data_IF_375726797195
#
_entry.id   IF_375726797195
#
_cell.length_a   1.000
_cell.length_b   1.000
_cell.length_c   1.000
_cell.angle_alpha   90.00
_cell.angle_beta   90.00
_cell.angle_gamma   90.00
#
_symmetry.space_group_name_H-M   'P 1'
#
loop_
_entity.id
_entity.type
_entity.pdbx_description
1 polymer ?
#
# COMPACT_ATOMS: atom_id res chain seq x y z
N UNK A 1 -2.30 12.52 39.90
CA UNK A 1 -1.41 11.48 39.62
C UNK A 1 -2.18 11.00 38.72
N UNK A 2 -2.02 10.52 37.50
CA UNK A 2 -2.83 10.27 36.25
C UNK A 2 -1.91 9.41 35.09
N UNK A 3 -1.51 8.61 35.20
CA UNK A 3 -0.08 7.91 34.69
C UNK A 3 -1.09 7.59 33.19
N UNK A 4 -1.40 8.34 32.36
CA UNK A 4 -1.31 8.03 30.31
C UNK A 4 -0.52 6.85 30.28
N UNK A 5 -0.90 5.51 30.25
CA UNK A 5 0.07 4.64 30.35
C UNK A 5 -0.18 4.97 28.46
N UNK A 6 1.04 5.39 28.00
CA UNK A 6 1.21 5.38 26.47
C UNK A 6 1.15 3.77 26.28
N UNK A 7 0.33 3.18 25.76
CA UNK A 7 0.76 1.99 24.74
C UNK A 7 1.39 1.88 23.89
N UNK A 8 2.27 1.50 23.64
CA UNK A 8 3.46 1.50 22.58
C UNK A 8 2.97 0.99 21.30
N UNK A 9 2.47 1.03 20.29
CA UNK A 9 2.16 0.40 19.33
C UNK A 9 3.36 -0.16 18.54
N UNK A 10 3.81 -0.99 18.14
CA UNK A 10 4.93 -1.28 17.38
C UNK A 10 4.72 -1.58 16.01
N UNK A 11 5.13 -0.57 15.01
CA UNK A 11 4.84 -1.26 13.82
C UNK A 11 6.20 -1.25 12.93
N UNK A 12 6.43 -2.21 12.28
CA UNK A 12 7.42 -2.94 11.56
C UNK A 12 6.67 -3.25 10.47
N UNK A 13 7.88 -2.10 9.08
CA UNK A 13 7.39 -2.57 8.04
C UNK A 13 8.77 -2.62 7.06
N UNK A 14 8.50 -3.73 5.52
CA UNK A 14 9.72 -3.79 4.88
C UNK A 14 8.87 -3.59 3.96
N UNK A 15 9.77 -2.98 2.40
CA UNK A 15 8.94 -3.29 1.30
C UNK A 15 10.37 -3.00 0.15
N UNK A 16 10.12 -3.37 -1.02
CA UNK A 16 10.95 -3.52 -2.00
C UNK A 16 10.37 -2.73 -3.30
N UNK A 17 11.28 -1.61 -4.23
CA UNK A 17 10.55 -1.49 -5.31
C UNK A 17 11.04 -1.40 -6.41
N UNK A 18 10.65 -2.31 -7.69
CA UNK A 18 11.45 -2.75 -8.85
C UNK A 18 10.69 -1.73 -9.86
N UNK A 19 11.69 -0.95 -10.36
CA UNK A 19 12.13 0.21 -11.74
C UNK A 19 12.54 -0.74 -12.82
N UNK A 20 12.52 -1.12 -13.74
CA UNK A 20 13.13 -2.10 -15.09
C UNK A 20 13.81 -0.71 -15.70
N UNK A 21 12.90 0.26 -16.04
CA UNK A 21 13.67 1.06 -16.65
C UNK A 21 12.38 2.81 -16.69
N UNK A 22 13.39 3.82 -16.68
CA UNK A 22 12.57 5.10 -17.36
C UNK A 22 12.19 6.04 -18.16
N UNK A 23 13.77 5.39 -18.96
CA UNK A 23 14.36 5.45 -20.09
C UNK A 23 13.90 4.88 -21.73
N UNK A 24 13.65 3.74 -21.85
CA UNK A 24 13.25 3.30 -23.16
C UNK A 24 12.35 3.02 -23.39
N UNK A 25 12.04 3.19 -25.21
CA UNK A 25 11.66 3.06 -25.82
C UNK A 25 10.05 1.95 -25.73
N UNK A 26 10.56 0.97 -25.10
CA UNK A 26 9.06 -0.36 -25.14
C UNK A 26 8.64 -0.06 -23.66
N UNK A 27 7.04 -0.30 -23.68
CA UNK A 27 5.99 -0.49 -23.25
C UNK A 27 6.28 -1.07 -22.26
N UNK A 28 7.23 -2.16 -21.88
CA UNK A 28 6.85 -3.26 -21.09
C UNK A 28 7.30 -2.79 -19.57
N UNK A 29 9.06 -2.20 -19.73
CA UNK A 29 9.80 -1.98 -19.28
C UNK A 29 9.72 -0.68 -18.38
N UNK A 30 8.32 -0.24 -18.20
CA UNK A 30 8.54 1.29 -17.29
C UNK A 30 7.18 0.76 -16.18
N UNK A 31 6.73 -0.54 -16.19
CA UNK A 31 5.83 -1.04 -15.66
C UNK A 31 6.88 -1.36 -13.86
N UNK A 32 6.27 -0.12 -13.05
CA UNK A 32 6.70 -0.13 -11.47
C UNK A 32 6.09 -1.44 -10.95
N UNK A 33 6.99 -2.33 -10.19
CA UNK A 33 6.12 -3.41 -9.10
C UNK A 33 6.52 -2.89 -7.65
N UNK A 34 5.87 -3.38 -6.74
CA UNK A 34 5.87 -2.76 -5.46
C UNK A 34 5.93 -4.03 -4.92
N UNK A 35 6.28 -4.55 -3.15
CA UNK A 35 5.96 -5.50 -2.72
C UNK A 35 6.59 -5.17 -1.08
N UNK A 36 5.65 -5.45 -0.18
CA UNK A 36 6.06 -5.02 0.93
C UNK A 36 4.82 -5.77 1.63
N UNK A 37 5.65 -5.65 3.03
CA UNK A 37 5.08 -6.81 4.26
C UNK A 37 4.97 -5.73 5.67
N UNK A 38 4.29 -5.99 6.23
CA UNK A 38 4.18 -5.25 7.20
C UNK A 38 3.27 -5.72 8.82
N UNK A 39 3.91 -5.55 9.75
CA UNK A 39 3.70 -6.14 11.14
C UNK A 39 3.28 -5.36 11.84
N UNK A 40 2.39 -5.44 12.33
CA UNK A 40 2.13 -4.38 13.61
C UNK A 40 1.52 -5.33 14.92
N UNK A 41 2.22 -5.02 16.03
CA UNK A 41 1.55 -5.06 17.62
C UNK A 41 1.30 -4.09 18.52
N UNK A 42 -0.23 -4.03 18.68
CA UNK A 42 -0.67 -3.33 19.00
C UNK A 42 -0.75 -3.80 20.44
N UNK A 43 0.34 -3.57 21.55
CA UNK A 43 -0.09 -3.34 22.76
C UNK A 43 -1.21 -3.19 23.71
N UNK A 44 -2.28 -2.89 23.11
CA UNK A 44 -3.34 -2.03 23.76
C UNK A 44 -4.22 -2.79 24.95
N UNK A 45 -3.88 -2.57 26.10
CA UNK A 45 -4.49 -2.88 27.24
C UNK A 45 -6.05 -2.81 26.98
N UNK A 46 -6.66 -3.02 25.89
CA UNK A 46 -8.29 -2.95 25.94
C UNK A 46 -8.45 -4.99 26.23
N UNK A 47 -8.79 -5.12 27.29
CA UNK A 47 -8.84 -6.43 27.51
C UNK A 47 -8.11 -7.41 27.54
N UNK A 48 -7.03 -6.85 28.09
CA UNK A 48 -5.64 -8.23 28.53
C UNK A 48 -5.11 -9.07 27.08
N UNK A 49 -5.57 -9.02 25.97
CA UNK A 49 -5.40 -9.21 24.94
C UNK A 49 -4.36 -8.75 23.33
N UNK A 50 -3.06 -9.29 23.54
CA UNK A 50 -2.50 -8.71 22.26
C UNK A 50 -3.12 -8.72 21.13
N UNK A 51 -2.99 -7.75 20.41
CA UNK A 51 -3.57 -7.83 19.00
C UNK A 51 -2.51 -7.44 18.17
N UNK A 52 -2.44 -8.62 16.97
CA UNK A 52 -1.56 -8.63 16.19
C UNK A 52 -1.89 -8.63 15.16
N UNK A 53 -0.98 -7.80 14.07
CA UNK A 53 -1.46 -7.15 12.81
C UNK A 53 -0.38 -7.75 11.45
N UNK A 54 -0.71 -8.86 10.18
CA UNK A 54 0.28 -9.35 9.71
C UNK A 54 -0.51 -8.61 7.91
N UNK A 55 0.46 -8.03 7.14
CA UNK A 55 0.07 -8.14 6.01
C UNK A 55 1.02 -7.71 5.06
N UNK A 56 0.33 -7.79 3.90
CA UNK A 56 1.32 -8.30 2.54
C UNK A 56 0.96 -7.28 1.56
N UNK A 57 1.49 -6.55 0.96
CA UNK A 57 1.23 -5.55 -0.45
C UNK A 57 1.42 -5.71 -1.08
N UNK A 58 0.73 -5.47 -2.48
CA UNK A 58 1.53 -5.56 -3.84
C UNK A 58 0.83 -4.24 -4.43
N UNK A 59 1.83 -3.68 -5.29
CA UNK A 59 1.18 -2.74 -6.08
C UNK A 59 1.74 -2.21 -7.49
N UNK A 60 1.52 -2.09 -8.01
CA UNK A 60 1.31 -2.19 -9.91
C UNK A 60 1.47 -0.74 -10.62
N UNK A 61 2.83 0.10 -10.81
CA UNK A 61 2.27 1.21 -11.80
C UNK A 61 2.47 1.13 -13.24
N UNK A 62 1.38 1.33 -13.87
CA UNK A 62 1.45 0.87 -15.09
C UNK A 62 1.50 2.39 -15.83
N UNK A 63 2.18 3.10 -16.42
CA UNK A 63 2.14 4.34 -17.28
C UNK A 63 1.77 4.14 -18.47
N UNK A 64 0.84 5.01 -18.75
CA UNK A 64 -0.16 4.73 -20.16
C UNK A 64 0.91 5.52 -21.22
N UNK A 65 1.28 5.09 -22.56
CA UNK A 65 2.30 4.96 -23.49
C UNK A 65 1.52 6.44 -24.35
N UNK A 66 0.44 7.08 -24.32
CA UNK A 66 -0.03 8.27 -25.11
C UNK A 66 -0.22 9.79 -24.40
N UNK A 67 0.02 9.17 -23.23
CA UNK A 67 -0.16 10.55 -21.76
C UNK A 67 0.70 10.10 -21.21
N UNK A 68 1.23 11.21 -20.88
CA UNK A 68 1.65 11.41 -18.95
C UNK A 68 1.41 10.82 -17.90
N UNK A 69 -0.07 10.07 -17.81
CA UNK A 69 -0.41 9.53 -16.99
C UNK A 69 -0.01 8.45 -16.72
N UNK A 70 -0.12 7.82 -15.09
CA UNK A 70 0.20 6.95 -14.52
C UNK A 70 -0.49 5.76 -13.54
N UNK A 71 -0.98 4.83 -14.29
CA UNK A 71 -2.23 3.90 -13.29
C UNK A 71 -1.57 3.38 -12.57
N UNK A 72 -2.14 3.30 -10.94
CA UNK A 72 -1.36 2.76 -9.64
C UNK A 72 -2.41 1.99 -9.48
N UNK A 73 -2.52 0.55 -9.53
CA UNK A 73 -2.80 -0.49 -8.77
C UNK A 73 -2.54 -0.65 -7.47
N UNK A 74 -3.14 -0.89 -6.33
CA UNK A 74 -2.50 -1.65 -4.81
C UNK A 74 -3.32 -2.52 -4.84
N UNK A 75 -3.01 -4.04 -4.27
CA UNK A 75 -3.35 -4.69 -3.04
C UNK A 75 -2.83 -4.97 -2.28
N UNK A 76 -3.67 -4.79 -0.83
CA UNK A 76 -3.18 -5.25 0.10
C UNK A 76 -4.11 -6.73 0.79
N UNK A 77 -3.13 -7.53 1.00
CA UNK A 77 -3.54 -8.61 1.95
C UNK A 77 -2.93 -8.54 3.34
N UNK A 78 -4.05 -8.65 4.22
CA UNK A 78 -3.64 -8.91 5.62
C UNK A 78 -4.85 -9.21 6.69
N UNK A 79 -3.88 -10.44 7.85
CA UNK A 79 -4.89 -11.02 8.89
C UNK A 79 -4.89 -9.97 9.90
N UNK A 80 -5.45 -9.38 10.61
CA UNK A 80 -5.63 -9.16 12.37
C UNK A 80 -5.79 -9.87 12.77
N UNK A 81 -5.77 -10.54 14.16
CA UNK A 81 -6.00 -11.16 15.26
C UNK A 81 -5.75 -11.30 16.73
N UNK A 82 -5.98 -11.94 17.64
CA UNK A 82 -5.74 -12.04 19.43
C UNK A 82 -4.93 -13.08 19.19
N UNK A 83 -3.70 -13.37 19.50
CA UNK A 83 -2.61 -13.95 19.75
C UNK A 83 -3.04 -15.40 20.85
N UNK A 84 -3.57 -15.17 21.65
CA UNK A 84 -3.88 -15.28 22.98
C UNK A 84 -5.24 -16.38 22.94
N UNK A 85 -5.91 -16.30 22.28
CA UNK A 85 -7.51 -17.13 21.80
C UNK A 85 -7.35 -16.85 20.56
N UNK A 86 -7.10 -18.19 19.58
CA UNK A 86 -7.87 -18.48 18.17
C UNK A 86 -8.68 -18.57 17.79
N UNK A 87 -9.34 -17.65 18.58
CA UNK A 87 -11.51 -17.40 18.43
C UNK A 87 -11.32 -16.27 17.16
N UNK A 88 -10.81 -15.13 17.06
CA UNK A 88 -10.69 -14.73 16.11
C UNK A 88 -9.57 -13.92 15.71
N UNK A 89 -9.63 -14.13 14.15
CA UNK A 89 -8.72 -14.03 12.51
C UNK A 89 -9.61 -13.42 11.85
N UNK A 90 -9.59 -12.21 11.64
CA UNK A 90 -10.36 -11.07 10.36
C UNK A 90 -9.16 -11.14 9.30
N UNK A 91 -9.18 -11.74 8.22
CA UNK A 91 -8.04 -11.21 7.25
C UNK A 91 -9.16 -10.27 6.03
N UNK A 92 -8.88 -9.71 5.32
CA UNK A 92 -9.26 -8.51 4.71
C UNK A 92 -7.96 -8.36 3.65
N UNK A 93 -8.64 -7.88 2.50
CA UNK A 93 -8.39 -7.71 1.05
C UNK A 93 -8.75 -6.63 0.73
N UNK A 94 -7.56 -5.54 0.65
CA UNK A 94 -7.81 -4.48 0.27
C UNK A 94 -7.19 -4.22 -1.35
N UNK A 95 -8.24 -3.42 -1.98
CA UNK A 95 -7.90 -3.29 -3.50
C UNK A 95 -8.00 -1.79 -3.18
N UNK A 96 -6.74 -0.88 -4.47
CA UNK A 96 -6.71 0.77 -4.67
C UNK A 96 -6.43 0.84 -5.95
N UNK A 97 -7.36 1.59 -6.18
CA UNK A 97 -6.85 1.71 -7.94
C UNK A 97 -7.19 3.42 -7.89
N UNK A 98 -5.80 4.31 -8.85
CA UNK A 98 -5.52 5.33 -8.88
C UNK A 98 -4.83 5.46 -9.80
N UNK A 99 -5.36 7.05 -10.35
CA UNK A 99 -4.68 7.52 -12.30
C UNK A 99 -4.10 8.76 -11.19
N UNK A 100 -3.33 8.97 -11.69
CA UNK A 100 -2.03 9.95 -11.30
C UNK A 100 -2.15 10.36 -13.22
N UNK A 101 -2.51 11.78 -13.58
CA UNK A 101 -3.14 12.38 -14.61
C UNK A 101 -1.95 13.42 -14.56
N UNK A 102 -0.72 13.53 -15.67
CA UNK A 102 -0.01 14.42 -15.99
C UNK A 102 0.08 14.92 -17.04
N UNK A 103 -1.43 15.41 -16.93
CA UNK A 103 -1.72 16.18 -18.33
C UNK A 103 -1.61 17.44 -17.93
N UNK A 104 -1.12 18.00 -19.19
CA UNK A 104 -1.33 19.84 -19.09
C UNK A 104 -2.57 20.75 -19.68
N UNK A 105 -3.26 20.33 -18.50
CA UNK A 105 -4.78 20.91 -18.73
C UNK A 105 -4.77 22.18 -19.57
N UNK A 106 -4.13 22.78 -20.00
CA UNK A 106 -4.04 24.31 -20.79
C UNK A 106 -3.59 24.14 -22.02
N UNK A 107 -3.48 23.56 -22.32
CA UNK A 107 -3.78 23.17 -24.05
C UNK A 107 -4.75 23.06 -24.78
N UNK A 108 -5.17 24.27 -25.65
CA UNK A 108 -6.24 25.13 -26.24
C UNK A 108 -6.33 24.54 -27.24
N UNK A 109 -7.37 22.98 -27.33
CA UNK A 109 -7.47 22.49 -29.14
C UNK A 109 -7.24 23.91 -30.08
N UNK A 110 -6.77 24.36 -30.46
CA UNK A 110 -7.44 25.11 -32.56
C UNK A 110 -8.04 23.67 -33.05
N UNK A 111 -9.10 23.80 -32.83
CA UNK A 111 -9.93 23.72 -34.01
C UNK A 111 -9.34 24.44 -34.93
N UNK A 112 -9.34 23.55 -36.11
CA UNK A 112 -8.70 24.70 -37.41
C UNK A 112 -10.22 23.28 -38.45
#
# INVERSE_FOLDING_TARGET
>A
SQRDTLLNARKLAIGCEYVPNSTSRSYVQTIRYRLGANIAESYTKVNEKPYSEMGITLGFGLPLKNSKSILNLNLEYGSRGIINQNLVREDYVKIGLGVSINENWFFKRKFE
#
